data_IF_964134738010
#
_entry.id   IF_964134738010
#
_cell.length_a   1.000
_cell.length_b   1.000
_cell.length_c   1.000
_cell.angle_alpha   90.00
_cell.angle_beta   90.00
_cell.angle_gamma   90.00
#
_symmetry.space_group_name_H-M   'P 1'
#
loop_
_entity.id
_entity.type
_entity.pdbx_description
1 polymer ?
#
# COMPACT_ATOMS: atom_id res chain seq x y z
N UNK A 1 -21.44 -30.84 -19.85
CA UNK A 1 -20.05 -30.56 -19.86
C UNK A 1 -20.23 -29.22 -20.66
N UNK A 2 -20.98 -29.32 -21.74
CA UNK A 2 -20.73 -28.31 -23.18
C UNK A 2 -20.92 -26.77 -22.81
N UNK A 3 -22.04 -26.88 -21.54
CA UNK A 3 -22.85 -25.33 -20.96
C UNK A 3 -21.68 -24.74 -19.96
N UNK A 4 -20.16 -25.64 -19.55
CA UNK A 4 -19.85 -24.47 -19.11
C UNK A 4 -18.90 -23.63 -19.90
N UNK A 5 -18.64 -24.50 -21.00
CA UNK A 5 -18.00 -24.01 -22.41
C UNK A 5 -18.23 -22.76 -22.57
N UNK A 6 -19.25 -22.90 -23.14
CA UNK A 6 -20.47 -21.99 -23.87
C UNK A 6 -20.40 -19.89 -22.78
N UNK A 7 -20.30 -20.57 -21.73
CA UNK A 7 -20.27 -19.29 -20.61
C UNK A 7 -18.52 -18.57 -20.68
N UNK A 8 -17.98 -19.35 -21.22
CA UNK A 8 -16.50 -18.95 -20.98
C UNK A 8 -16.68 -17.89 -22.12
N UNK A 9 -16.91 -18.54 -22.98
CA UNK A 9 -16.79 -17.77 -24.69
C UNK A 9 -17.72 -16.95 -24.68
N UNK A 10 -18.42 -16.24 -24.13
CA UNK A 10 -19.64 -15.13 -24.11
C UNK A 10 -18.98 -13.76 -23.37
N UNK A 11 -18.92 -12.76 -24.21
CA UNK A 11 -18.48 -11.14 -24.07
C UNK A 11 -19.18 -10.83 -22.72
N UNK A 12 -20.27 -11.23 -22.49
CA UNK A 12 -21.18 -10.73 -21.49
C UNK A 12 -20.50 -11.54 -19.86
N UNK A 13 -20.40 -12.62 -19.95
CA UNK A 13 -19.58 -13.95 -18.99
C UNK A 13 -18.31 -12.79 -19.06
N UNK A 14 -17.72 -12.49 -19.72
CA UNK A 14 -16.13 -12.14 -19.72
C UNK A 14 -16.16 -10.76 -19.10
N UNK A 15 -17.07 -9.71 -19.25
CA UNK A 15 -17.72 -8.44 -19.17
C UNK A 15 -18.14 -8.84 -17.07
N UNK A 16 -19.02 -9.65 -16.62
CA UNK A 16 -19.27 -9.69 -15.49
C UNK A 16 -18.07 -10.15 -15.24
N UNK A 17 -17.72 -11.46 -15.29
CA UNK A 17 -16.56 -11.99 -14.62
C UNK A 17 -15.46 -10.56 -14.25
N UNK A 18 -14.65 -10.51 -15.23
CA UNK A 18 -13.68 -9.40 -15.20
C UNK A 18 -13.89 -7.48 -14.54
N UNK A 19 -15.51 -7.45 -15.22
CA UNK A 19 -15.88 -6.03 -14.39
C UNK A 19 -16.20 -5.81 -13.20
N UNK A 20 -17.16 -6.76 -13.23
CA UNK A 20 -18.21 -6.57 -12.27
C UNK A 20 -17.74 -7.44 -10.68
N UNK A 21 -16.91 -9.11 -11.07
CA UNK A 21 -16.96 -9.98 -10.35
C UNK A 21 -15.73 -9.32 -8.65
N UNK A 22 -14.77 -8.13 -9.40
CA UNK A 22 -13.72 -7.96 -8.35
C UNK A 22 -14.56 -6.85 -7.68
N UNK A 23 -15.27 -6.01 -8.39
CA UNK A 23 -16.13 -5.37 -7.51
C UNK A 23 -16.97 -5.69 -6.46
N UNK A 24 -17.77 -6.66 -6.72
CA UNK A 24 -18.55 -7.73 -5.56
C UNK A 24 -17.90 -7.86 -4.90
N UNK A 25 -16.25 -8.78 -5.02
CA UNK A 25 -15.66 -9.53 -4.02
C UNK A 25 -15.15 -8.04 -3.34
N UNK A 26 -14.84 -7.00 -3.89
CA UNK A 26 -14.15 -5.80 -2.54
C UNK A 26 -15.34 -5.63 -1.74
N UNK A 27 -16.89 -5.55 -2.58
CA UNK A 27 -18.09 -5.37 -1.95
C UNK A 27 -18.24 -6.22 -0.60
N UNK A 28 -18.17 -7.55 -0.77
CA UNK A 28 -18.47 -8.58 0.10
C UNK A 28 -17.06 -9.80 0.79
N UNK A 29 -16.07 -8.51 0.21
CA UNK A 29 -14.80 -9.16 1.15
C UNK A 29 -15.11 -9.06 2.73
N UNK A 30 -15.25 -10.08 3.14
CA UNK A 30 -15.39 -10.06 4.96
C UNK A 30 -13.84 -9.39 5.25
N UNK A 31 -14.12 -8.44 5.58
CA UNK A 31 -13.18 -7.75 6.59
C UNK A 31 -11.89 -8.52 7.25
N UNK A 32 -10.88 -8.14 7.65
CA UNK A 32 -10.08 -9.42 7.79
C UNK A 32 -10.31 -8.79 9.48
N UNK A 33 -10.33 -10.30 9.93
CA UNK A 33 -10.86 -10.32 11.42
C UNK A 33 -9.64 -9.44 12.27
N UNK A 34 -10.57 -8.66 13.41
CA UNK A 34 -9.48 -7.78 13.91
C UNK A 34 -8.01 -8.32 14.32
N UNK A 35 -8.23 -9.66 15.40
CA UNK A 35 -7.40 -10.01 15.87
C UNK A 35 -5.87 -10.17 14.94
N UNK A 36 -6.30 -10.89 13.37
CA UNK A 36 -4.93 -10.66 12.50
C UNK A 36 -4.30 -9.49 12.47
N UNK A 37 -5.21 -8.79 11.73
CA UNK A 37 -5.12 -7.19 11.38
C UNK A 37 -3.65 -6.80 13.18
N UNK A 38 -4.08 -7.15 14.56
CA UNK A 38 -3.35 -6.61 15.44
C UNK A 38 -2.72 -7.82 15.61
N UNK A 39 -2.15 -8.62 15.61
CA UNK A 39 -1.32 -9.59 15.27
C UNK A 39 -0.35 -9.37 13.94
N UNK A 40 -0.77 -8.50 13.35
CA UNK A 40 0.13 -8.19 11.62
C UNK A 40 0.90 -7.04 12.81
N UNK A 41 0.37 -6.11 12.91
CA UNK A 41 0.72 -5.18 13.76
C UNK A 41 1.70 -5.23 14.61
N UNK A 42 1.51 -5.96 15.54
CA UNK A 42 2.25 -6.82 16.90
C UNK A 42 3.68 -7.15 16.38
N UNK A 43 3.84 -8.17 15.27
CA UNK A 43 4.94 -8.28 14.49
C UNK A 43 5.47 -7.25 14.18
N UNK A 44 5.04 -6.46 13.01
CA UNK A 44 5.35 -5.30 12.96
C UNK A 44 6.27 -4.84 13.78
N UNK A 45 5.36 -3.92 15.02
CA UNK A 45 6.26 -3.68 16.05
C UNK A 45 7.41 -3.84 16.28
N UNK A 46 7.68 -5.56 16.41
CA UNK A 46 8.80 -6.13 16.99
C UNK A 46 9.72 -5.70 16.11
N UNK A 47 9.54 -6.13 14.59
CA UNK A 47 11.22 -6.40 13.31
C UNK A 47 11.08 -4.70 13.26
N UNK A 48 10.30 -3.31 13.75
CA UNK A 48 10.47 -2.22 13.71
C UNK A 48 11.61 -2.22 14.44
N UNK A 49 11.27 -2.08 15.86
CA UNK A 49 12.41 -1.72 17.01
C UNK A 49 13.54 -2.82 16.86
N UNK A 50 13.68 -4.06 16.04
CA UNK A 50 14.84 -4.41 15.78
C UNK A 50 15.66 -3.61 14.75
N UNK A 51 14.94 -3.43 13.71
CA UNK A 51 15.40 -2.49 12.91
C UNK A 51 15.92 -1.23 13.09
N UNK A 52 15.47 -0.53 14.55
CA UNK A 52 16.18 0.39 15.03
C UNK A 52 17.11 0.47 15.76
N UNK A 53 17.37 -0.93 16.35
CA UNK A 53 18.63 -1.21 17.21
C UNK A 53 19.71 -1.65 16.21
N UNK A 54 19.55 -2.09 14.79
CA UNK A 54 20.48 -2.23 14.38
C UNK A 54 20.87 -1.00 13.77
N UNK A 55 20.17 0.08 13.40
CA UNK A 55 20.73 1.10 13.28
C UNK A 55 21.84 2.04 14.39
N UNK A 56 21.36 2.06 15.45
CA UNK A 56 21.91 2.27 16.61
C UNK A 56 23.53 1.51 16.46
N UNK A 57 23.53 0.25 16.32
CA UNK A 57 24.63 -0.93 16.09
C UNK A 57 25.26 -0.48 14.89
N UNK A 58 25.07 -0.16 14.00
CA UNK A 58 25.65 -0.24 12.96
C UNK A 58 26.02 1.83 12.09
N UNK A 59 25.67 2.52 12.87
CA UNK A 59 25.44 3.58 13.26
C UNK A 59 24.55 4.29 11.91
N UNK A 60 23.78 4.00 11.32
CA UNK A 60 22.96 4.27 10.50
C UNK A 60 21.59 5.23 10.87
N UNK A 61 20.98 5.72 10.08
CA UNK A 61 19.47 6.01 10.70
C UNK A 61 18.26 5.27 9.79
N UNK A 62 17.52 4.37 10.10
CA UNK A 62 16.44 3.78 9.72
C UNK A 62 15.38 4.97 9.46
N UNK A 63 14.75 4.69 8.49
CA UNK A 63 13.34 5.84 7.93
C UNK A 63 12.13 3.92 7.47
N UNK A 64 11.21 4.87 7.46
CA UNK A 64 10.13 4.21 7.27
C UNK A 64 9.21 5.26 6.05
N UNK A 65 8.97 4.33 4.50
CA UNK A 65 8.39 5.00 3.97
C UNK A 65 7.13 4.24 3.77
N UNK A 66 5.99 4.89 3.88
CA UNK A 66 4.34 4.02 3.89
C UNK A 66 3.78 4.16 2.91
N UNK A 67 3.67 3.33 1.79
CA UNK A 67 2.93 3.18 1.00
C UNK A 67 2.08 2.82 0.94
N UNK A 68 0.45 3.53 0.51
CA UNK A 68 -0.56 2.82 0.25
C UNK A 68 -1.08 2.01 -0.40
N UNK A 69 -2.07 1.24 -0.57
CA UNK A 69 -2.67 0.94 -1.40
C UNK A 69 -3.64 2.18 -1.91
N UNK A 70 -3.68 1.47 -3.30
CA UNK A 70 -4.74 2.02 -3.52
C UNK A 70 -6.08 2.34 -3.42
N UNK A 71 -6.50 1.20 -2.89
CA UNK A 71 -7.95 1.14 -2.03
C UNK A 71 -8.38 2.30 -1.21
N UNK A 72 -7.07 2.46 -0.33
CA UNK A 72 -6.96 3.33 0.79
C UNK A 72 -7.59 4.50 0.33
N UNK A 73 -6.44 5.52 -0.99
CA UNK A 73 -6.86 6.50 -1.30
C UNK A 73 -7.86 6.88 -1.56
N UNK A 74 -8.87 5.42 -2.37
CA UNK A 74 -9.67 5.62 -3.21
C UNK A 74 -11.21 5.91 -2.40
N UNK A 75 -10.85 5.08 -1.42
CA UNK A 75 -12.11 5.27 -0.40
C UNK A 75 -11.79 6.07 0.85
N UNK A 76 -10.41 6.82 0.53
CA UNK A 76 -10.32 8.08 1.85
C UNK A 76 -9.78 7.22 2.99
N UNK A 77 -9.96 5.99 3.07
CA UNK A 77 -9.54 5.00 4.68
C UNK A 77 -7.95 5.26 4.82
N UNK A 78 -7.28 5.78 4.27
CA UNK A 78 -5.50 6.15 4.34
C UNK A 78 -5.07 6.37 5.53
N UNK A 79 -5.43 7.75 6.43
CA UNK A 79 -5.45 8.03 7.72
C UNK A 79 -5.01 7.06 8.86
N UNK A 80 -6.50 5.94 8.47
CA UNK A 80 -6.48 5.08 9.46
C UNK A 80 -4.96 3.86 9.05
N UNK A 81 -4.46 3.90 8.05
CA UNK A 81 -3.11 3.23 7.85
C UNK A 81 -2.17 3.77 8.63
N UNK A 82 -2.42 5.31 8.29
CA UNK A 82 -1.21 6.19 8.68
C UNK A 82 -1.06 6.01 10.22
N UNK A 83 -2.10 6.45 10.73
CA UNK A 83 -2.31 5.89 12.37
C UNK A 83 -2.02 4.93 12.84
N UNK A 84 -2.30 4.15 12.80
CA UNK A 84 -1.98 2.55 12.84
C UNK A 84 -0.51 2.14 12.44
N UNK A 85 0.06 2.46 11.42
CA UNK A 85 1.87 2.68 11.38
C UNK A 85 2.66 3.20 12.20
N UNK A 86 2.05 4.98 12.56
CA UNK A 86 2.63 5.32 13.65
C UNK A 86 2.58 5.06 14.95
N UNK A 87 1.86 4.22 15.25
CA UNK A 87 1.27 3.95 16.51
C UNK A 87 2.27 2.64 16.97
N UNK A 88 2.59 1.97 15.68
CA UNK A 88 3.91 0.62 15.84
C UNK A 88 5.12 0.96 16.14
N UNK A 89 5.33 2.19 14.88
CA UNK A 89 6.33 3.13 14.73
C UNK A 89 7.31 3.43 16.23
N UNK A 90 8.67 3.50 16.64
CA UNK A 90 9.58 4.01 17.44
C UNK A 90 9.70 5.34 17.10
N UNK A 91 11.07 6.16 17.65
CA UNK A 91 11.46 7.20 16.71
C UNK A 91 11.68 7.31 15.72
N UNK A 92 11.51 6.05 14.78
CA UNK A 92 11.79 6.25 13.20
C UNK A 92 11.02 7.32 12.76
N UNK A 93 11.74 8.32 11.74
CA UNK A 93 10.91 8.82 10.80
C UNK A 93 10.15 8.04 9.61
N UNK A 94 8.61 8.65 9.74
CA UNK A 94 7.77 8.31 8.71
C UNK A 94 7.82 9.32 7.58
N UNK A 95 8.14 8.56 6.79
CA UNK A 95 7.74 8.95 5.26
C UNK A 95 6.16 8.77 5.05
N UNK A 96 5.37 9.85 5.28
CA UNK A 96 4.01 9.99 4.71
C UNK A 96 3.77 10.23 2.63
N UNK A 97 3.33 8.76 2.28
CA UNK A 97 3.04 9.17 0.48
C UNK A 97 1.61 9.73 0.28
N UNK A 98 0.45 9.34 0.93
CA UNK A 98 -0.84 9.58 0.64
C UNK A 98 -1.20 10.93 0.00
N UNK A 99 -1.08 11.87 0.63
CA UNK A 99 -1.04 13.36 -0.13
C UNK A 99 -0.88 13.93 -1.01
N UNK A 100 0.26 13.30 -1.28
CA UNK A 100 1.44 13.00 -2.62
C UNK A 100 0.68 12.58 -3.90
N UNK A 101 0.18 11.19 -3.82
CA UNK A 101 -0.83 10.62 -4.27
C UNK A 101 -1.74 11.29 -4.43
N UNK A 102 -2.62 11.56 -3.42
CA UNK A 102 -4.01 12.90 -3.73
C UNK A 102 -3.86 13.30 -4.75
N UNK A 103 -2.30 14.11 -4.44
CA UNK A 103 -2.55 15.67 -5.16
C UNK A 103 -2.31 15.13 -6.67
N UNK A 104 -2.21 14.07 -7.09
CA UNK A 104 -1.72 13.79 -8.56
C UNK A 104 -3.25 12.92 -8.78
N UNK A 105 -3.04 12.39 -10.15
CA UNK A 105 -4.22 11.49 -10.47
C UNK A 105 -3.92 9.73 -9.93
N UNK A 106 -4.36 9.72 -9.02
CA UNK A 106 -4.43 8.11 -8.47
C UNK A 106 -4.06 7.00 -9.12
N UNK A 107 -5.48 7.15 -10.30
CA UNK A 107 -5.47 6.06 -11.17
C UNK A 107 -4.90 6.06 -12.53
N UNK A 108 -3.55 7.28 -12.64
CA UNK A 108 -2.80 6.93 -13.23
C UNK A 108 -1.32 6.67 -12.58
N UNK A 109 -1.46 6.32 -11.13
CA UNK A 109 -0.27 5.99 -10.62
C UNK A 109 -0.14 4.31 -10.29
N UNK A 110 -1.62 4.15 -10.15
CA UNK A 110 -1.60 2.74 -10.15
C UNK A 110 -1.89 1.72 -11.26
N UNK A 111 -1.73 0.42 -11.68
CA UNK A 111 -2.70 -0.72 -12.30
C UNK A 111 -4.13 -0.37 -11.69
N UNK A 112 -4.80 -0.31 -12.24
CA UNK A 112 -6.75 -0.46 -12.15
C UNK A 112 -7.14 -1.75 -11.61
N UNK A 113 -5.98 -2.78 -11.63
CA UNK A 113 -6.90 -3.84 -11.57
C UNK A 113 -5.04 -4.78 -10.59
N UNK A 114 -4.43 -4.22 -10.28
CA UNK A 114 -3.34 -4.40 -9.99
C UNK A 114 -2.30 -3.35 -8.55
N UNK A 115 -2.46 -4.01 -7.43
CA UNK A 115 -1.64 -2.96 -6.16
C UNK A 115 -0.58 -2.16 -7.07
N UNK A 116 0.67 -2.91 -8.16
CA UNK A 116 1.62 -2.36 -8.10
C UNK A 116 1.20 -0.86 -9.01
N UNK A 117 2.49 -0.06 -9.07
CA UNK A 117 2.38 1.13 -9.43
C UNK A 117 2.76 1.16 -11.32
N UNK A 118 2.07 2.16 -11.65
CA UNK A 118 2.45 2.17 -13.28
C UNK A 118 3.71 2.82 -13.49
N UNK A 119 4.46 2.89 -14.85
CA UNK A 119 5.42 3.62 -14.68
C UNK A 119 5.82 5.21 -13.91
N UNK A 120 4.67 6.01 -13.94
CA UNK A 120 4.54 7.20 -13.57
C UNK A 120 4.80 7.45 -12.10
N UNK A 121 4.07 6.45 -11.19
CA UNK A 121 3.89 6.15 -9.68
C UNK A 121 4.95 6.11 -9.68
N UNK A 122 6.09 4.56 -9.96
CA UNK A 122 7.18 4.10 -9.67
C UNK A 122 8.13 5.61 -9.45
N UNK A 123 8.07 6.44 -11.19
CA UNK A 123 8.47 7.88 -11.38
C UNK A 123 8.64 8.87 -9.86
N UNK A 124 7.74 8.88 -9.37
CA UNK A 124 6.98 9.69 -8.64
C UNK A 124 7.83 9.37 -7.05
N UNK A 125 7.53 7.51 -6.47
CA UNK A 125 7.77 7.30 -5.62
C UNK A 125 10.14 7.39 -5.83
N UNK A 126 10.22 7.12 -6.87
CA UNK A 126 11.96 7.97 -7.00
C UNK A 126 12.22 9.26 -6.83
N UNK A 127 11.41 9.91 -6.96
CA UNK A 127 11.51 11.37 -6.99
C UNK A 127 11.70 11.91 -5.59
N UNK A 128 10.55 10.99 -4.46
CA UNK A 128 10.18 11.19 -3.85
C UNK A 128 11.61 10.89 -2.34
N UNK A 129 11.96 9.61 -3.38
CA UNK A 129 13.29 8.71 -2.26
C UNK A 129 14.35 10.23 -2.59
N UNK A 130 14.74 10.25 -4.13
CA UNK A 130 15.86 11.29 -4.34
C UNK A 130 16.23 12.32 -3.03
N UNK A 131 14.57 13.02 -3.39
CA UNK A 131 14.62 14.58 -2.74
C UNK A 131 14.67 14.24 -1.02
N UNK A 132 13.96 12.85 -0.26
CA UNK A 132 14.20 12.51 1.65
C UNK A 132 15.67 12.44 1.00
N UNK A 133 16.56 11.94 0.73
CA UNK A 133 17.85 11.91 0.41
C UNK A 133 19.14 13.40 0.75
N UNK A 134 18.58 14.41 0.04
CA UNK A 134 18.87 15.49 -0.05
C UNK A 134 18.71 16.55 1.30
N UNK A 135 17.67 16.09 2.06
CA UNK A 135 17.55 16.84 3.25
C UNK A 135 18.52 16.57 4.31
N UNK A 136 19.64 15.62 4.19
CA UNK A 136 20.46 15.22 4.82
C UNK A 136 21.53 15.90 4.99
N UNK A 137 22.52 17.07 5.75
CA UNK A 137 23.44 17.37 5.54
C UNK A 137 24.47 16.56 6.05
N UNK A 138 25.88 16.43 5.39
CA UNK A 138 26.80 15.29 5.67
C UNK A 138 27.22 15.67 7.06
N UNK A 139 27.23 14.46 7.94
CA UNK A 139 27.85 14.89 9.35
C UNK A 139 29.25 15.44 9.29
#
# INVERSE_FOLDING_TARGET
MKLRRYLFESNLFRFVYHRLAPMFRARFASAPAPERLQRALDLTRIEFARFQSLGEKFEFTPRVMLIHPIQDLINGTWKETENAIEDILPTMPLLKTADIFLATDVEKNYFTRDAHFQPEGASLISDILAQSHQKVPPN
#
